data_IF_799033907821
#
_entry.id   IF_799033907821
#
_cell.length_a   1.000
_cell.length_b   1.000
_cell.length_c   1.000
_cell.angle_alpha   90.00
_cell.angle_beta   90.00
_cell.angle_gamma   90.00
#
_symmetry.space_group_name_H-M   'P 1'
#
loop_
_entity.id
_entity.type
_entity.pdbx_description
1 polymer ?
#
# COMPACT_ATOMS: atom_id res chain seq x y z
N UNK A 1 -11.98 2.82 20.11
CA UNK A 1 -12.09 2.34 18.71
C UNK A 1 -10.71 2.66 18.25
N UNK A 2 -9.78 1.80 18.04
CA UNK A 2 -8.64 1.86 17.08
C UNK A 2 -8.79 2.41 16.28
N UNK A 3 -8.69 3.60 15.43
CA UNK A 3 -8.17 4.02 14.30
C UNK A 3 -7.79 3.13 13.39
N UNK A 4 -7.65 2.95 12.45
CA UNK A 4 -7.20 2.29 11.10
C UNK A 4 -6.21 3.13 10.64
N UNK A 5 -5.04 2.64 10.48
CA UNK A 5 -4.05 3.48 10.18
C UNK A 5 -4.30 3.82 8.53
N UNK A 6 -4.80 3.23 7.99
CA UNK A 6 -5.31 3.50 6.68
C UNK A 6 -6.26 4.81 6.37
N UNK A 7 -6.50 5.50 7.60
CA UNK A 7 -7.86 6.89 7.39
C UNK A 7 -6.58 7.69 8.16
N UNK A 8 -5.38 7.75 8.47
CA UNK A 8 -4.25 8.83 9.40
C UNK A 8 -3.10 9.08 8.52
N UNK A 9 -2.74 7.85 7.92
CA UNK A 9 -1.75 7.72 7.00
C UNK A 9 -1.76 7.71 6.00
N UNK A 10 -0.85 8.71 4.70
CA UNK A 10 -0.68 8.59 2.96
C UNK A 10 0.18 7.54 2.84
N UNK A 11 1.50 7.36 3.75
CA UNK A 11 2.70 7.20 3.29
C UNK A 11 3.42 5.71 4.01
N UNK A 12 3.18 4.90 3.69
CA UNK A 12 4.06 3.55 4.30
C UNK A 12 5.61 3.12 3.38
N UNK A 13 6.51 3.06 4.44
CA UNK A 13 7.57 2.42 3.62
C UNK A 13 8.13 1.25 4.26
N UNK A 14 8.82 0.93 3.31
CA UNK A 14 10.19 -0.80 3.74
C UNK A 14 9.10 -1.96 4.51
N UNK A 15 9.85 -2.67 5.18
CA UNK A 15 9.22 -4.32 5.64
C UNK A 15 7.55 -4.38 6.05
N UNK A 16 7.41 -3.14 6.67
CA UNK A 16 6.58 -2.48 7.78
C UNK A 16 5.17 -1.94 6.75
N UNK A 17 5.04 -1.42 5.61
CA UNK A 17 4.40 -1.30 4.71
C UNK A 17 4.14 -2.69 3.82
N UNK A 18 4.74 -3.71 3.54
CA UNK A 18 4.70 -4.93 2.71
C UNK A 18 3.52 -5.97 3.76
N UNK A 19 4.20 -5.56 5.19
CA UNK A 19 3.38 -6.39 5.92
C UNK A 19 2.09 -6.23 6.46
N UNK A 20 2.00 -4.79 6.27
CA UNK A 20 0.86 -3.93 6.60
C UNK A 20 -0.18 -4.57 5.90
N UNK A 21 0.54 -4.52 3.99
CA UNK A 21 -0.66 -4.68 2.72
C UNK A 21 -1.14 -6.06 3.07
N UNK A 22 -0.17 -6.98 3.50
CA UNK A 22 -0.26 -8.41 3.22
C UNK A 22 -1.27 -9.29 4.62
N UNK A 23 -1.45 -8.13 5.65
CA UNK A 23 -2.11 -8.68 6.63
C UNK A 23 -3.46 -7.96 6.98
N UNK A 24 -3.43 -6.63 6.44
CA UNK A 24 -4.49 -5.66 6.10
C UNK A 24 -5.55 -5.09 5.32
N UNK A 25 -4.80 -4.97 3.85
CA UNK A 25 -5.24 -4.87 2.79
C UNK A 25 -5.98 -5.95 1.90
N UNK A 26 -6.71 -5.83 1.13
CA UNK A 26 -7.29 -6.85 -0.05
C UNK A 26 -6.72 -6.59 -0.83
N UNK A 27 -5.39 -7.14 -1.65
CA UNK A 27 -5.29 -7.12 -2.77
C UNK A 27 -6.28 -7.35 -3.78
N UNK A 28 -6.25 -6.29 -5.01
CA UNK A 28 -7.49 -5.59 -6.10
C UNK A 28 -6.88 -6.04 -7.02
N UNK A 29 -5.99 -5.80 -7.69
CA UNK A 29 -5.51 -6.00 -9.11
C UNK A 29 -3.51 -5.99 -8.91
N UNK A 30 -2.99 -6.37 -9.90
CA UNK A 30 -1.63 -5.92 -9.97
C UNK A 30 -1.46 -5.06 -11.58
N UNK A 31 -0.63 -4.26 -11.67
CA UNK A 31 -0.59 -3.83 -13.62
C UNK A 31 0.86 -4.54 -13.70
N UNK A 32 0.75 -4.30 -15.30
CA UNK A 32 1.66 -5.14 -15.72
C UNK A 32 3.68 -4.20 -15.93
N UNK A 33 3.27 -3.19 -14.51
CA UNK A 33 4.14 -2.17 -14.28
C UNK A 33 4.74 -2.88 -13.20
N UNK A 34 4.51 -3.82 -12.05
CA UNK A 34 4.69 -4.24 -10.67
C UNK A 34 4.21 -3.55 -9.38
N UNK A 35 3.29 -2.54 -10.03
CA UNK A 35 2.27 -1.53 -9.06
C UNK A 35 1.50 -2.76 -8.65
N UNK A 36 1.21 -2.93 -7.23
CA UNK A 36 0.04 -3.48 -6.83
C UNK A 36 -1.18 -2.55 -5.95
N UNK A 37 -2.37 -2.77 -6.11
CA UNK A 37 -3.43 -2.12 -5.65
C UNK A 37 -4.05 -2.91 -4.65
N UNK A 38 -4.12 -2.27 -3.59
CA UNK A 38 -5.13 -2.79 -2.42
C UNK A 38 -6.03 -2.01 -2.01
N UNK A 39 -7.38 -2.62 -1.73
CA UNK A 39 -8.19 -1.79 -0.80
C UNK A 39 -8.04 -2.01 1.06
N UNK A 40 -8.19 -1.32 1.73
CA UNK A 40 -8.97 -1.41 3.28
C UNK A 40 -10.26 -1.93 3.16
N UNK A 41 -10.38 -3.40 3.49
CA UNK A 41 -11.66 -3.52 4.38
C UNK A 41 -13.04 -2.56 4.82
N UNK A 42 -12.09 -2.01 6.14
CA UNK A 42 -12.43 -1.64 7.23
C UNK A 42 -13.18 0.17 6.62
N UNK A 43 -12.11 0.96 5.80
CA UNK A 43 -12.46 2.30 5.91
C UNK A 43 -12.64 2.20 3.83
N UNK A 44 -12.50 1.42 3.11
CA UNK A 44 -12.28 1.37 1.70
C UNK A 44 -11.45 2.00 1.46
N UNK A 45 -10.14 2.62 1.73
CA UNK A 45 -9.00 3.42 0.87
C UNK A 45 -8.69 2.62 0.42
N UNK A 46 -8.40 3.08 -0.68
CA UNK A 46 -7.45 2.53 -1.77
C UNK A 46 -5.59 2.72 -1.57
N UNK A 47 -5.12 2.10 -1.93
CA UNK A 47 -3.71 1.61 -1.88
C UNK A 47 -2.75 1.57 -2.57
N UNK A 48 -1.40 1.71 -3.17
CA UNK A 48 -0.62 1.30 -4.50
C UNK A 48 0.72 0.90 -3.79
N UNK A 49 0.80 -0.71 -3.56
CA UNK A 49 2.42 -0.59 -3.33
C UNK A 49 3.57 -0.34 -4.99
N UNK A 50 4.26 0.23 -4.51
CA UNK A 50 5.52 0.78 -5.40
C UNK A 50 6.90 -0.15 -5.27
N UNK A 51 7.48 -0.91 -5.98
CA UNK A 51 8.57 -1.23 -5.72
C UNK A 51 9.83 0.39 -5.87
N UNK A 52 10.06 0.49 -5.11
CA UNK A 52 10.84 2.17 -5.14
C UNK A 52 12.52 1.49 -5.23
N UNK A 53 13.23 1.83 -6.09
CA UNK A 53 14.60 1.51 -6.27
C UNK A 53 15.51 2.30 -5.30
N UNK A 54 15.58 1.75 -3.94
CA UNK A 54 16.23 2.34 -2.98
C UNK A 54 17.73 2.50 -3.52
N UNK A 55 18.67 3.43 -3.63
CA UNK A 55 19.57 4.00 -3.68
C UNK A 55 20.78 3.80 -2.93
N UNK A 56 20.98 2.74 -1.77
CA UNK A 56 21.57 2.14 -0.57
C UNK A 56 21.54 0.99 -0.25
N UNK A 57 20.13 -0.09 -0.18
CA UNK A 57 19.71 -0.75 0.71
C UNK A 57 18.87 -1.79 0.11
N UNK A 58 18.83 -1.75 -1.45
CA UNK A 58 17.73 -2.87 -1.54
C UNK A 58 15.87 -2.14 -1.85
N UNK A 59 15.25 -3.11 -2.73
CA UNK A 59 14.11 -2.68 -3.52
C UNK A 59 13.16 -2.71 -2.19
N UNK A 60 13.32 -0.92 -1.54
CA UNK A 60 12.38 -0.61 -0.73
C UNK A 60 10.92 -0.66 -1.42
N UNK A 61 9.94 -1.35 -0.67
CA UNK A 61 8.86 -1.57 -0.97
C UNK A 61 7.84 -0.20 -0.31
N UNK A 62 7.21 0.18 -1.22
CA UNK A 62 6.43 1.52 -0.41
C UNK A 62 5.00 1.56 -0.80
N UNK A 63 3.99 1.60 0.62
CA UNK A 63 2.28 1.99 0.24
C UNK A 63 2.28 3.41 0.25
N UNK A 64 1.44 3.89 -0.79
CA UNK A 64 1.06 5.16 -1.07
C UNK A 64 -0.97 4.90 -1.40
N UNK A 65 -1.46 6.10 -0.28
CA UNK A 65 -2.44 6.28 -0.24
C UNK A 65 -3.38 6.73 -1.45
N UNK A 66 -4.27 6.41 -2.42
CA UNK A 66 -4.54 6.59 -3.59
C UNK A 66 -5.97 6.90 -3.93
N UNK A 67 -6.41 7.56 -4.56
CA UNK A 67 -7.70 8.20 -5.16
C UNK A 67 -8.49 7.12 -5.27
N UNK A 68 -9.88 6.19 -4.58
CA UNK A 68 -10.53 4.97 -5.21
C UNK A 68 -10.59 5.29 -6.68
N UNK A 69 -10.55 5.83 -7.79
CA UNK A 69 -10.74 5.97 -8.75
C UNK A 69 -9.71 5.46 -9.69
N UNK A 70 -8.40 5.26 -8.88
CA UNK A 70 -7.68 4.66 -9.89
C UNK A 70 -7.38 2.85 -9.60
N UNK A 71 -8.23 2.37 -8.70
CA UNK A 71 -8.47 0.87 -8.57
C UNK A 71 -9.51 0.18 -9.38
#
# INVERSE_FOLDING_TARGET
>A
MTRCRCDVLNVMSGDAASDYAVQHLDRVREDGQGQTYYRCPETGTAWVEERAPDTYAGESRRLRRTDRSRI
#
